data_IF_858289572792
#
_entry.id   IF_858289572792
#
_cell.length_a   1.000
_cell.length_b   1.000
_cell.length_c   1.000
_cell.angle_alpha   90.00
_cell.angle_beta   90.00
_cell.angle_gamma   90.00
#
_symmetry.space_group_name_H-M   'P 1'
#
loop_
_entity.id
_entity.type
_entity.pdbx_description
1 polymer ?
#
# COMPACT_ATOMS: atom_id res chain seq x y z
N UNK A 1 13.84 10.26 -35.34
CA UNK A 1 13.75 8.81 -34.96
C UNK A 1 13.33 9.17 -33.71
N UNK A 2 12.27 9.09 -33.11
CA UNK A 2 11.47 9.79 -31.94
C UNK A 2 11.86 8.33 -31.32
N UNK A 3 12.56 7.99 -30.27
CA UNK A 3 13.33 7.02 -29.21
C UNK A 3 11.96 6.69 -28.17
N UNK A 4 11.02 6.24 -28.52
CA UNK A 4 9.92 5.75 -27.43
C UNK A 4 10.58 4.88 -25.86
N UNK A 5 11.05 5.24 -25.25
CA UNK A 5 11.68 5.15 -24.48
C UNK A 5 10.83 4.45 -23.57
N UNK A 6 11.13 3.06 -23.59
CA UNK A 6 9.95 2.03 -23.04
C UNK A 6 10.08 2.21 -21.09
N UNK A 7 8.31 3.07 -21.29
CA UNK A 7 7.88 3.08 -19.67
C UNK A 7 7.95 1.49 -18.92
N UNK A 8 9.69 1.73 -17.51
CA UNK A 8 9.91 0.40 -17.27
C UNK A 8 8.81 0.93 -15.98
N UNK A 9 7.97 -0.39 -15.91
CA UNK A 9 6.97 -1.07 -14.85
C UNK A 9 8.03 -1.44 -13.31
N UNK A 10 7.61 -1.65 -12.46
CA UNK A 10 7.55 -1.82 -11.42
C UNK A 10 6.67 -2.50 -10.45
N UNK A 11 6.47 -3.58 -9.79
CA UNK A 11 5.74 -4.53 -9.59
C UNK A 11 5.80 -4.50 -7.78
N UNK A 12 4.63 -4.01 -6.90
CA UNK A 12 4.43 -4.01 -5.63
C UNK A 12 3.84 -5.16 -4.81
N UNK A 13 3.26 -5.47 -4.00
CA UNK A 13 2.46 -5.98 -3.07
C UNK A 13 1.93 -5.31 -1.69
N UNK A 14 0.49 -5.23 -1.59
CA UNK A 14 -0.38 -4.43 -0.54
C UNK A 14 -1.00 -5.38 -0.07
N UNK A 15 -0.89 -5.47 0.88
CA UNK A 15 -1.80 -6.43 1.69
C UNK A 15 -2.46 -8.06 0.41
N UNK A 16 -3.70 -8.26 0.91
CA UNK A 16 -4.46 -9.15 0.55
C UNK A 16 -4.93 -8.35 -1.21
N UNK A 17 -4.41 -7.45 -1.82
CA UNK A 17 -4.53 -6.32 -2.83
C UNK A 17 -4.27 -7.68 -4.29
N UNK A 18 -3.14 -8.35 -4.32
CA UNK A 18 -2.23 -8.80 -5.04
C UNK A 18 -1.56 -7.78 -5.23
N UNK A 19 -0.69 -8.01 -6.90
CA UNK A 19 0.40 -7.69 -7.43
C UNK A 19 0.21 -6.09 -7.82
N UNK A 20 0.51 -4.75 -7.65
CA UNK A 20 0.13 -3.98 -8.74
C UNK A 20 1.58 -3.58 -9.04
N UNK A 21 1.41 -3.01 -10.71
CA UNK A 21 2.33 -2.35 -11.42
C UNK A 21 2.27 -0.61 -11.27
N UNK A 22 3.83 -0.22 -10.87
CA UNK A 22 3.76 1.01 -10.96
C UNK A 22 5.05 1.86 -11.60
N UNK A 23 4.77 2.70 -12.14
CA UNK A 23 5.81 3.62 -13.24
C UNK A 23 7.20 4.10 -12.18
N UNK A 24 8.41 4.07 -12.03
CA UNK A 24 9.42 4.40 -11.06
C UNK A 24 10.38 5.36 -12.15
N UNK A 25 10.43 6.65 -11.35
CA UNK A 25 10.97 7.54 -12.12
C UNK A 25 12.30 7.17 -12.05
N UNK A 26 13.49 7.58 -12.62
CA UNK A 26 15.04 7.75 -13.06
C UNK A 26 14.95 9.05 -12.09
N UNK A 27 16.16 8.22 -10.36
CA UNK A 27 16.43 9.21 -10.00
C UNK A 27 17.31 10.58 -11.00
N UNK A 28 17.67 12.16 -10.46
CA UNK A 28 18.11 13.33 -10.71
C UNK A 28 19.70 12.51 -11.50
N UNK A 29 20.07 12.75 -12.53
CA UNK A 29 21.97 12.52 -12.63
C UNK A 29 21.66 10.81 -12.79
N UNK A 30 20.64 10.27 -13.25
CA UNK A 30 20.72 8.56 -13.40
C UNK A 30 20.95 8.01 -15.09
N UNK A 31 22.21 8.12 -15.39
CA UNK A 31 22.68 8.28 -16.78
C UNK A 31 22.27 6.25 -17.53
N UNK A 32 22.31 6.03 -16.18
CA UNK A 32 22.05 4.27 -17.04
C UNK A 32 20.77 3.36 -15.73
N UNK A 33 19.92 2.90 -16.36
CA UNK A 33 18.60 2.35 -15.80
C UNK A 33 19.40 0.65 -14.99
N UNK A 34 19.42 1.02 -13.79
CA UNK A 34 20.00 -0.47 -12.99
C UNK A 34 18.80 -1.37 -12.17
N UNK A 35 18.47 -1.98 -12.61
CA UNK A 35 17.65 -2.84 -12.35
C UNK A 35 17.61 -3.55 -11.06
N UNK A 36 17.29 -3.36 -9.95
CA UNK A 36 17.26 -3.79 -8.49
C UNK A 36 15.80 -4.41 -8.10
N UNK A 37 15.54 -5.61 -7.50
CA UNK A 37 14.61 -5.87 -6.65
C UNK A 37 14.60 -5.95 -5.49
N UNK A 38 13.54 -5.06 -4.93
CA UNK A 38 13.69 -4.70 -3.45
C UNK A 38 12.24 -5.32 -3.05
N UNK A 39 11.70 -6.51 -2.21
CA UNK A 39 10.99 -7.02 -1.46
C UNK A 39 11.14 -6.17 -0.18
N UNK A 40 10.07 -5.31 0.03
CA UNK A 40 9.89 -4.86 1.79
C UNK A 40 8.15 -5.20 2.38
N UNK A 41 8.18 -5.17 3.41
CA UNK A 41 7.23 -4.98 4.24
C UNK A 41 7.31 -3.74 4.98
N UNK A 42 5.78 -2.90 4.10
CA UNK A 42 5.95 -1.29 4.69
C UNK A 42 4.83 -1.54 5.97
N UNK A 43 4.99 -1.45 7.24
CA UNK A 43 3.41 -0.67 8.46
C UNK A 43 2.95 0.25 7.76
N UNK A 44 2.14 0.61 7.22
CA UNK A 44 1.19 1.57 6.99
C UNK A 44 0.06 2.07 7.98
N UNK A 45 -0.27 2.99 8.30
CA UNK A 45 -2.07 3.12 8.73
C UNK A 45 -2.72 4.18 7.53
N UNK A 46 -4.06 4.06 8.10
CA UNK A 46 -5.06 4.45 7.23
C UNK A 46 -4.67 5.76 6.97
N UNK A 47 -4.35 6.58 7.61
CA UNK A 47 -3.81 7.88 7.60
C UNK A 47 -3.18 8.05 6.50
N UNK A 48 -1.95 7.41 6.62
CA UNK A 48 -1.12 7.37 5.24
C UNK A 48 -1.55 6.75 4.22
N UNK A 49 -2.07 5.95 3.81
CA UNK A 49 -2.81 5.87 2.71
C UNK A 49 -3.95 7.09 2.59
N UNK A 50 -4.28 7.96 3.50
CA UNK A 50 -5.31 8.89 2.91
C UNK A 50 -4.21 10.30 2.82
N UNK A 51 -3.42 10.00 3.09
CA UNK A 51 -2.43 11.39 2.77
C UNK A 51 -2.00 11.20 1.64
N UNK A 52 -1.59 9.88 1.14
CA UNK A 52 -0.75 9.38 0.18
C UNK A 52 -2.12 10.01 -1.15
N UNK A 53 -2.98 9.40 -0.91
CA UNK A 53 -4.20 9.79 -2.08
C UNK A 53 -4.53 11.43 -2.31
N UNK A 54 -3.92 11.96 -0.70
CA UNK A 54 -4.19 13.55 -0.81
C UNK A 54 -2.98 14.45 -1.87
N UNK A 55 -1.56 14.28 -1.51
CA UNK A 55 -0.89 14.19 -2.06
C UNK A 55 -1.19 13.85 -3.84
N UNK A 56 -1.45 12.57 -4.05
CA UNK A 56 -1.94 12.30 -5.26
C UNK A 56 -2.70 13.14 -6.30
N UNK A 57 -3.66 13.62 -5.56
CA UNK A 57 -5.07 14.90 -5.91
C UNK A 57 -4.22 15.81 -5.91
N UNK A 58 -3.57 16.51 -5.28
CA UNK A 58 -2.51 17.70 -5.60
C UNK A 58 -1.52 17.61 -6.03
N UNK A 59 -1.21 16.65 -6.81
CA UNK A 59 -0.13 16.44 -8.10
C UNK A 59 -1.20 16.43 -8.95
N UNK A 60 -2.25 16.61 -9.31
CA UNK A 60 -3.27 16.51 -10.24
C UNK A 60 -4.21 15.14 -10.85
N UNK A 61 -4.43 14.51 -9.94
CA UNK A 61 -5.01 13.05 -10.10
C UNK A 61 -6.45 13.64 -9.86
N UNK A 62 -7.28 13.36 -10.86
CA UNK A 62 -8.77 13.44 -10.93
C UNK A 62 -9.54 12.80 -9.46
N UNK A 63 -10.48 13.06 -8.97
CA UNK A 63 -10.60 12.66 -7.65
C UNK A 63 -12.22 11.66 -8.50
N UNK A 64 -12.67 11.78 -9.86
CA UNK A 64 -13.08 10.25 -10.15
C UNK A 64 -12.03 9.29 -10.86
N UNK A 65 -10.87 9.50 -11.01
CA UNK A 65 -9.94 7.99 -10.77
C UNK A 65 -9.81 7.53 -9.91
N UNK A 66 -10.85 8.03 -8.89
CA UNK A 66 -10.32 6.85 -7.04
C UNK A 66 -11.53 6.20 -7.04
N UNK A 67 -12.63 5.71 -8.14
CA UNK A 67 -13.27 4.89 -8.29
C UNK A 67 -12.73 3.73 -8.84
N UNK A 68 -11.50 3.68 -9.07
CA UNK A 68 -10.43 2.59 -9.63
C UNK A 68 -9.70 2.00 -8.51
N UNK A 69 -10.06 0.86 -7.92
CA UNK A 69 -9.60 0.40 -6.99
C UNK A 69 -8.05 -0.05 -7.37
N UNK A 70 -7.57 -0.97 -8.20
CA UNK A 70 -6.38 -0.59 -8.30
C UNK A 70 -5.53 0.29 -8.87
N UNK A 71 -6.09 1.50 -9.42
CA UNK A 71 -5.00 3.04 -9.67
C UNK A 71 -5.10 3.55 -8.06
N UNK A 72 -6.20 3.49 -7.11
CA UNK A 72 -5.98 3.53 -5.52
C UNK A 72 -4.37 3.02 -4.58
N UNK A 73 -4.76 1.69 -5.46
CA UNK A 73 -3.72 0.84 -4.89
C UNK A 73 -2.23 1.28 -5.59
N UNK A 74 -2.28 1.82 -6.43
CA UNK A 74 -1.18 1.86 -7.66
C UNK A 74 -0.12 3.73 -6.75
N UNK A 75 -1.38 4.44 -6.71
CA UNK A 75 -0.80 5.66 -6.42
C UNK A 75 -0.80 5.91 -4.54
N UNK A 76 -0.96 5.18 -3.78
CA UNK A 76 -0.81 4.82 -2.33
C UNK A 76 0.70 4.46 -2.26
N UNK A 77 1.08 3.63 -3.31
CA UNK A 77 2.28 2.63 -3.14
C UNK A 77 3.12 3.73 -3.93
N UNK A 78 2.94 5.00 -5.18
CA UNK A 78 3.76 5.30 -5.64
C UNK A 78 4.06 6.63 -4.42
N UNK A 79 3.10 6.97 -4.28
CA UNK A 79 3.44 8.02 -3.14
C UNK A 79 4.11 7.99 -1.54
N UNK A 80 3.84 6.79 -1.22
CA UNK A 80 4.79 6.28 -0.30
C UNK A 80 6.10 6.30 -0.38
N UNK A 81 6.63 5.80 -1.53
CA UNK A 81 7.52 5.31 -2.24
C UNK A 81 8.72 6.66 -2.57
N UNK A 82 8.07 7.57 -3.39
CA UNK A 82 8.31 8.53 -3.81
C UNK A 82 8.67 9.80 -3.12
N UNK A 83 7.36 10.21 -2.11
CA UNK A 83 7.67 11.82 -1.28
C UNK A 83 8.03 10.67 0.20
N UNK A 84 8.50 9.82 0.45
CA UNK A 84 8.80 9.45 1.84
C UNK A 84 8.22 9.96 3.09
N UNK A 85 8.48 9.31 4.23
CA UNK A 85 7.46 9.60 5.55
C UNK A 85 7.41 11.33 5.88
N UNK A 86 8.82 12.00 5.51
CA UNK A 86 8.26 13.57 6.27
C UNK A 86 7.09 14.07 5.19
N UNK A 87 7.36 13.58 3.73
CA UNK A 87 5.89 14.26 3.25
C UNK A 87 4.77 13.77 3.28
N UNK A 88 4.21 12.60 3.59
CA UNK A 88 3.39 11.84 4.08
C UNK A 88 2.94 12.38 5.75
N UNK A 89 3.69 12.59 6.76
CA UNK A 89 3.45 13.29 8.15
C UNK A 89 3.07 14.42 7.87
N UNK A 90 3.91 15.39 6.72
CA UNK A 90 3.28 17.13 6.31
C UNK A 90 1.65 16.86 6.25
N UNK A 91 1.40 16.18 5.01
CA UNK A 91 -0.01 16.18 4.17
C UNK A 91 -0.75 15.58 5.45
N UNK A 92 -0.64 14.65 6.71
CA UNK A 92 -1.36 13.98 7.39
C UNK A 92 -1.37 15.19 8.04
N UNK A 93 -0.64 16.23 8.74
CA UNK A 93 -1.02 17.40 9.72
C UNK A 93 -1.92 18.49 8.62
N UNK A 94 -1.75 18.68 7.14
CA UNK A 94 -2.22 19.51 6.33
C UNK A 94 -4.07 18.99 6.72
N UNK A 95 -4.55 17.80 6.43
CA UNK A 95 -5.16 17.10 6.52
C UNK A 95 -6.08 17.37 7.52
N UNK A 96 -5.63 17.42 8.66
CA UNK A 96 -5.90 17.62 10.33
C UNK A 96 -6.11 19.20 10.47
N UNK A 97 -5.51 20.24 9.78
CA UNK A 97 -5.76 21.56 9.88
C UNK A 97 -7.04 22.09 8.84
N UNK A 98 -7.65 21.04 8.21
CA UNK A 98 -8.26 21.63 6.95
C UNK A 98 -9.83 22.26 7.87
N UNK A 99 -10.19 23.73 7.34
CA UNK A 99 -11.06 24.37 7.93
C UNK A 99 -12.71 23.40 7.75
N UNK A 100 -13.54 23.58 8.21
CA UNK A 100 -14.49 22.30 8.74
C UNK A 100 -15.97 23.17 7.79
N UNK A 101 -16.03 22.58 6.37
CA UNK A 101 -16.75 23.38 5.58
C UNK A 101 -16.52 23.51 4.16
N UNK A 102 -15.18 23.15 4.50
CA UNK A 102 -14.60 23.67 3.07
C UNK A 102 -14.53 22.32 2.01
N UNK A 103 -14.17 22.65 0.59
CA UNK A 103 -14.18 21.80 -0.14
C UNK A 103 -12.84 20.68 0.17
N UNK A 104 -11.98 21.21 0.76
CA UNK A 104 -10.89 20.00 1.32
C UNK A 104 -11.08 19.51 2.24
N UNK A 105 -11.89 20.28 3.41
CA UNK A 105 -12.41 19.30 4.28
C UNK A 105 -13.58 17.92 3.77
N UNK A 106 -14.04 18.52 2.61
CA UNK A 106 -15.27 17.44 1.92
C UNK A 106 -13.94 16.22 1.31
N UNK A 107 -12.97 16.61 0.71
CA UNK A 107 -11.97 16.18 -0.16
C UNK A 107 -11.34 15.07 1.36
N UNK A 108 -10.92 15.31 2.02
CA UNK A 108 -10.39 14.99 3.09
C UNK A 108 -11.25 13.74 3.55
N UNK A 109 -12.11 13.79 3.62
CA UNK A 109 -13.50 12.95 4.49
C UNK A 109 -13.71 11.91 3.40
N UNK A 110 -13.84 12.62 2.16
CA UNK A 110 -14.06 11.85 1.27
C UNK A 110 -13.08 10.60 0.62
N UNK A 111 -11.76 10.68 0.81
CA UNK A 111 -10.33 10.00 0.94
C UNK A 111 -9.86 8.96 2.16
N UNK A 112 -11.04 9.42 3.87
CA UNK A 112 -10.81 8.78 4.70
C UNK A 112 -12.16 7.40 4.44
N UNK A 113 -12.75 7.80 3.74
CA UNK A 113 -13.90 6.79 3.52
C UNK A 113 -13.54 5.66 1.89
N UNK A 114 -12.60 6.15 1.37
CA UNK A 114 -12.22 5.44 0.51
C UNK A 114 -11.00 4.41 0.75
N UNK A 115 -10.00 4.95 1.89
CA UNK A 115 -8.99 4.23 2.39
C UNK A 115 -10.15 3.46 3.21
N UNK A 116 -10.63 3.50 3.99
CA UNK A 116 -11.28 2.66 5.00
C UNK A 116 -11.96 1.47 4.44
N UNK A 117 -12.64 1.93 2.95
CA UNK A 117 -13.16 0.58 2.63
C UNK A 117 -12.46 -0.48 1.81
N UNK A 118 -11.10 0.61 1.73
CA UNK A 118 -10.30 -0.89 0.64
C UNK A 118 -8.98 -1.26 1.84
N UNK A 119 -8.92 -0.83 2.96
CA UNK A 119 -7.85 -0.99 3.78
C UNK A 119 -8.34 -1.64 5.58
N UNK A 120 -9.57 -1.14 5.65
CA UNK A 120 -9.92 -0.67 6.72
C UNK A 120 -10.39 -2.11 7.23
N UNK A 121 -10.79 -2.95 6.41
CA UNK A 121 -11.06 -4.80 7.29
C UNK A 121 -9.59 -5.53 6.83
N UNK A 122 -9.31 -5.32 7.79
CA UNK A 122 -8.17 -6.23 8.20
C UNK A 122 -9.06 -7.00 9.03
N UNK A 123 -9.88 -8.42 8.55
CA UNK A 123 -9.88 -9.50 9.05
C UNK A 123 -8.68 -10.42 9.13
N UNK A 124 -7.96 -9.85 10.32
CA UNK A 124 -6.99 -10.60 11.05
C UNK A 124 -7.67 -11.85 11.18
N UNK A 125 -6.44 -13.09 10.51
CA UNK A 125 -6.81 -13.73 10.68
C UNK A 125 -6.83 -14.75 12.04
N UNK A 126 -8.00 -15.45 12.28
CA UNK A 126 -7.93 -15.79 13.79
C UNK A 126 -7.25 -17.17 13.18
N UNK A 127 -5.68 -16.84 13.75
CA UNK A 127 -5.38 -18.06 14.10
C UNK A 127 -5.91 -18.41 15.32
N UNK A 128 -6.84 -19.30 14.79
CA UNK A 128 -7.57 -20.31 15.62
C UNK A 128 -6.34 -21.23 16.20
N UNK A 129 -6.03 -21.07 17.40
CA UNK A 129 -4.83 -22.11 16.95
C UNK A 129 -5.28 -23.57 17.41
N UNK A 130 -5.04 -24.29 16.38
CA UNK A 130 -4.87 -25.47 16.46
C UNK A 130 -4.14 -26.17 16.70
N UNK A 131 -4.32 -26.76 18.47
CA UNK A 131 -3.56 -27.25 19.32
C UNK A 131 -3.88 -28.86 18.01
N UNK A 132 -2.66 -28.84 17.78
CA UNK A 132 -2.55 -29.81 16.75
C UNK A 132 -2.67 -31.29 18.01
N UNK A 133 -3.07 -31.97 17.63
CA UNK A 133 -3.98 -33.62 18.06
C UNK A 133 -2.38 -34.11 18.60
N UNK A 134 -2.12 -34.09 19.90
CA UNK A 134 -1.15 -35.57 20.05
C UNK A 134 -2.26 -36.59 20.55
N UNK A 135 -2.43 -37.24 19.18
CA UNK A 135 -2.46 -38.85 19.68
C UNK A 135 -1.27 -39.29 19.93
N UNK A 136 -2.18 -39.95 21.53
CA UNK A 136 -1.43 -40.82 22.13
C UNK A 136 -1.97 -42.22 21.10
N UNK A 137 -0.99 -42.62 20.71
CA UNK A 137 -1.56 -44.08 20.19
C UNK A 137 -0.25 -44.71 20.55
N UNK A 138 -0.87 -45.51 21.63
CA UNK A 138 -0.59 -46.82 22.46
C UNK A 138 -0.21 -47.84 20.79
N UNK A 139 1.51 -48.18 21.13
CA UNK A 139 1.73 -49.18 19.83
C UNK A 139 2.34 -49.98 21.01
N UNK A 140 2.43 -51.00 21.55
CA UNK A 140 3.38 -52.11 22.74
C UNK A 140 3.95 -53.06 21.88
N UNK A 141 4.86 -53.69 22.22
CA UNK A 141 5.08 -55.16 22.36
C UNK A 141 6.53 -55.09 21.21
N UNK A 142 7.51 -55.47 22.26
CA UNK A 142 8.55 -56.60 21.57
C UNK A 142 10.06 -56.28 22.19
N UNK A 143 9.68 -56.52 23.57
CA UNK A 143 10.61 -57.82 24.11
C UNK A 143 11.84 -58.83 23.96
N UNK A 144 12.76 -59.21 24.72
CA UNK A 144 13.90 -60.21 24.69
C UNK A 144 14.93 -58.79 23.76
N UNK A 145 16.82 -58.23 24.49
CA UNK A 145 17.27 -59.55 25.26
C UNK A 145 18.13 -58.79 26.49
#
# INVERSE_FOLDING_TARGET
MIMLTPTVTATGEIGDSGPVEFIPTLREDAEQPATTDLSMRLEISLEDATAALWLALRDGLELSALDDEHLVHEMVLEKLLAEGGNAIATARDEMHHQKPGTHEARTTHALRTITTLLYGTAKTPRTSGTTRGGTISTLDVGRER
#
